data_IF_990537350466
#
_entry.id   IF_990537350466
#
_cell.length_a   1.000
_cell.length_b   1.000
_cell.length_c   1.000
_cell.angle_alpha   90.00
_cell.angle_beta   90.00
_cell.angle_gamma   90.00
#
_symmetry.space_group_name_H-M   'P 1'
#
loop_
_entity.id
_entity.type
_entity.pdbx_description
1 polymer ?
#
# COMPACT_ATOMS: atom_id res chain seq x y z
N UNK A 1 -15.85 21.94 -3.66
CA UNK A 1 -15.45 20.30 -4.43
C UNK A 1 -14.06 20.24 -4.78
N UNK A 2 -13.70 20.77 -5.78
CA UNK A 2 -12.19 21.02 -6.27
C UNK A 2 -11.36 21.16 -5.25
N UNK A 3 -10.96 21.87 -3.88
CA UNK A 3 -10.20 21.70 -2.55
C UNK A 3 -9.88 20.28 -1.78
N UNK A 4 -11.13 19.17 -1.79
CA UNK A 4 -11.60 18.37 -1.34
C UNK A 4 -10.60 17.40 -2.00
N UNK A 5 -10.84 17.71 -3.51
CA UNK A 5 -9.77 16.19 -4.21
C UNK A 5 -8.78 16.62 -4.49
N UNK A 6 -8.04 18.10 -3.94
CA UNK A 6 -6.82 18.06 -4.46
C UNK A 6 -6.15 17.60 -2.71
N UNK A 7 -6.88 17.78 -1.51
CA UNK A 7 -6.45 17.46 -0.32
C UNK A 7 -6.18 15.66 -0.62
N UNK A 8 -7.35 15.03 -1.00
CA UNK A 8 -7.26 13.42 -1.44
C UNK A 8 -6.35 12.81 -2.31
N UNK A 9 -5.89 13.64 -3.18
CA UNK A 9 -5.28 13.29 -3.93
C UNK A 9 -3.44 13.66 -3.73
N UNK A 10 -3.32 14.58 -2.86
CA UNK A 10 -2.14 14.27 -1.83
C UNK A 10 -1.86 13.59 -1.07
N UNK A 11 -3.07 13.60 0.14
CA UNK A 11 -2.84 12.13 0.87
C UNK A 11 -2.84 10.57 0.32
N UNK A 12 -3.36 10.92 -0.93
CA UNK A 12 -3.45 9.51 -1.34
C UNK A 12 -2.30 9.30 -2.15
N UNK A 13 -0.94 10.29 -2.57
CA UNK A 13 -0.07 10.36 -2.78
C UNK A 13 1.18 9.52 -2.32
N UNK A 14 0.69 10.58 -0.51
CA UNK A 14 2.06 10.32 0.21
C UNK A 14 1.56 9.29 1.30
N UNK A 15 0.37 8.96 1.15
CA UNK A 15 0.58 7.21 1.44
C UNK A 15 0.48 6.18 1.36
N UNK A 16 0.60 6.03 -0.34
CA UNK A 16 1.05 4.98 -1.50
C UNK A 16 2.33 5.54 -1.19
N UNK A 17 3.35 6.33 -1.25
CA UNK A 17 4.53 6.27 -1.04
C UNK A 17 5.21 5.69 0.27
N UNK A 18 4.45 5.91 1.10
CA UNK A 18 4.74 5.04 2.61
C UNK A 18 4.54 3.89 2.64
N UNK A 19 3.27 3.38 1.69
CA UNK A 19 3.26 1.60 1.54
C UNK A 19 4.08 1.19 0.88
N UNK A 20 4.91 2.03 -0.71
CA UNK A 20 5.95 1.63 -1.36
C UNK A 20 6.95 1.14 -0.05
N UNK A 21 7.69 2.28 -0.01
CA UNK A 21 9.02 2.37 1.33
C UNK A 21 8.87 1.55 1.93
N UNK A 22 7.50 1.48 2.93
CA UNK A 22 7.76 0.17 3.97
C UNK A 22 7.71 -1.22 3.58
N UNK A 23 7.06 -1.60 2.57
CA UNK A 23 7.66 -2.89 1.88
C UNK A 23 9.09 -3.15 1.33
N UNK A 24 9.75 -1.71 0.67
CA UNK A 24 11.22 -1.98 0.83
C UNK A 24 11.91 -2.02 2.03
N UNK A 25 11.54 -1.50 2.85
CA UNK A 25 11.96 -1.64 4.19
C UNK A 25 11.83 -2.72 4.78
N UNK A 26 11.06 -3.75 4.44
CA UNK A 26 10.70 -4.81 5.18
C UNK A 26 11.58 -6.20 4.60
N UNK A 27 11.45 -5.35 3.09
CA UNK A 27 12.43 -6.87 2.27
C UNK A 27 14.08 -6.56 2.80
N UNK A 28 14.36 -5.46 3.27
CA UNK A 28 16.15 -5.07 3.50
C UNK A 28 16.57 -5.07 4.66
N UNK A 29 15.64 -5.12 5.75
CA UNK A 29 15.76 -5.33 7.20
C UNK A 29 15.89 -6.76 7.37
N UNK A 30 14.57 -7.90 6.03
CA UNK A 30 15.04 -9.59 5.90
C UNK A 30 16.45 -9.65 5.50
N UNK A 31 16.90 -8.78 4.66
CA UNK A 31 18.34 -9.29 4.28
C UNK A 31 19.44 -9.26 5.16
N UNK A 32 19.22 -8.01 6.32
CA UNK A 32 19.86 -7.89 7.23
C UNK A 32 19.89 -8.59 8.35
N UNK A 33 19.20 -9.70 8.51
CA UNK A 33 18.77 -10.10 9.44
C UNK A 33 18.19 -9.43 10.78
N UNK A 34 17.72 -8.21 10.38
CA UNK A 34 17.16 -7.49 11.75
C UNK A 34 15.57 -7.44 11.83
N UNK A 35 14.87 -7.30 12.84
CA UNK A 35 13.18 -7.23 13.17
C UNK A 35 12.49 -6.43 11.94
N UNK A 36 11.98 -7.34 11.71
CA UNK A 36 11.11 -7.37 10.67
C UNK A 36 9.76 -6.38 11.09
N UNK A 37 9.40 -5.24 9.97
CA UNK A 37 8.18 -4.76 10.28
C UNK A 37 7.08 -5.60 10.25
N UNK A 38 5.89 -5.58 11.41
CA UNK A 38 4.47 -5.99 11.67
C UNK A 38 4.15 -6.29 10.39
N UNK A 39 3.09 -7.15 9.40
CA UNK A 39 2.13 -7.65 8.83
C UNK A 39 1.13 -6.49 9.19
N UNK A 40 1.07 -6.43 10.49
CA UNK A 40 -0.33 -5.48 10.68
C UNK A 40 -0.20 -3.97 10.34
N UNK A 41 1.15 -2.99 10.20
CA UNK A 41 1.70 -2.17 9.92
C UNK A 41 1.25 -2.03 8.71
N UNK A 42 1.77 -2.97 7.71
CA UNK A 42 1.83 -3.34 6.52
C UNK A 42 0.33 -3.13 5.85
N UNK A 43 -0.55 -3.65 6.66
CA UNK A 43 -1.77 -4.15 6.23
C UNK A 43 -2.78 -2.72 6.63
N UNK A 44 -2.31 -1.97 7.84
CA UNK A 44 -2.84 -0.64 8.34
C UNK A 44 -2.58 0.31 7.26
N UNK A 45 -1.29 0.49 6.61
CA UNK A 45 -1.05 1.55 5.26
C UNK A 45 -1.73 1.10 4.41
N UNK A 46 -1.84 -0.48 3.88
CA UNK A 46 -2.83 -0.73 2.35
C UNK A 46 -3.89 -0.25 2.71
N UNK A 47 -4.56 -0.26 4.17
CA UNK A 47 -5.95 -0.07 3.95
C UNK A 47 -6.63 1.39 4.70
N UNK A 48 -4.88 2.07 4.90
CA UNK A 48 -5.55 3.63 4.66
C UNK A 48 -5.50 4.57 3.53
N UNK A 49 -5.31 3.21 2.51
CA UNK A 49 -5.32 3.89 1.15
C UNK A 49 -3.87 3.97 0.40
N UNK A 50 -3.46 3.39 0.99
CA UNK A 50 -1.63 3.10 0.56
C UNK A 50 -1.46 1.74 0.02
N UNK A 51 -2.97 1.10 -0.21
CA UNK A 51 -2.41 -0.14 -1.29
C UNK A 51 -2.25 -0.19 -2.50
N UNK A 52 -2.05 0.37 -3.35
CA UNK A 52 -1.25 0.64 -4.97
C UNK A 52 0.45 0.42 -4.84
N UNK A 53 0.90 1.79 -3.70
CA UNK A 53 1.78 1.96 -3.49
C UNK A 53 2.50 0.51 -2.74
N UNK A 54 1.65 -0.15 -1.27
CA UNK A 54 2.17 -1.71 -1.01
C UNK A 54 2.04 -2.54 -2.19
N UNK A 55 1.38 -2.59 -3.35
CA UNK A 55 1.04 -3.81 -4.02
C UNK A 55 2.27 -3.29 -5.26
N UNK A 56 2.85 -2.41 -5.36
CA UNK A 56 3.82 -1.99 -6.25
C UNK A 56 5.23 -2.47 -5.28
N UNK A 57 5.38 -1.92 -4.48
CA UNK A 57 6.17 -2.10 -3.21
C UNK A 57 6.54 -3.57 -3.08
N UNK A 58 5.59 -4.38 -3.09
CA UNK A 58 5.33 -6.18 -2.92
C UNK A 58 5.68 -6.73 -4.10
N UNK A 59 5.54 -6.19 -5.31
CA UNK A 59 6.19 -6.76 -6.62
C UNK A 59 7.49 -6.08 -6.63
N UNK A 60 8.28 -4.99 -6.84
CA UNK A 60 9.34 -4.58 -7.13
C UNK A 60 9.84 -5.58 -6.56
N UNK A 61 9.73 -5.19 -5.10
CA UNK A 61 10.82 -5.64 -4.33
C UNK A 61 10.64 -7.32 -4.31
N UNK A 62 10.02 -7.92 -4.80
CA UNK A 62 9.64 -9.32 -4.93
C UNK A 62 9.40 -10.04 -3.32
N UNK A 63 9.07 -9.25 -2.35
CA UNK A 63 8.74 -9.45 -0.91
C UNK A 63 7.04 -9.32 -0.87
N UNK A 64 7.07 -11.08 0.01
CA UNK A 64 5.81 -11.25 0.23
C UNK A 64 4.85 -11.55 -0.64
N UNK A 65 5.41 -11.82 -1.87
CA UNK A 65 4.53 -12.69 -3.03
C UNK A 65 4.44 -14.00 -3.03
N UNK A 66 4.68 -14.85 -2.17
CA UNK A 66 4.12 -15.89 -2.10
C UNK A 66 3.40 -16.31 -0.88
N UNK A 67 3.22 -15.01 0.08
CA UNK A 67 2.36 -14.73 0.88
C UNK A 67 0.79 -15.04 0.76
N UNK A 68 -0.09 -15.48 0.93
CA UNK A 68 -1.42 -15.81 -0.12
C UNK A 68 -2.43 -14.50 0.46
N UNK A 69 -2.73 -14.09 1.97
CA UNK A 69 -2.94 -12.69 2.33
C UNK A 69 -2.36 -11.43 1.60
N UNK A 70 -1.71 -11.32 1.06
CA UNK A 70 -0.75 -9.97 0.51
C UNK A 70 -1.08 -10.33 -0.61
N UNK A 71 -0.66 -11.31 -1.82
CA UNK A 71 -1.16 -11.75 -2.71
C UNK A 71 -2.37 -11.55 -3.16
N UNK A 72 -3.56 -12.25 -2.73
CA UNK A 72 -4.98 -12.01 -3.44
C UNK A 72 -5.72 -10.46 -2.42
N UNK A 73 -5.28 -10.21 -0.86
CA UNK A 73 -5.74 -8.71 -0.01
C UNK A 73 -5.34 -7.70 -1.07
N UNK A 74 -4.27 -7.57 -1.20
CA UNK A 74 -3.41 -5.91 -2.16
C UNK A 74 -4.34 -5.84 -2.85
N UNK A 75 -4.16 -6.69 -4.28
CA UNK A 75 -5.01 -6.16 -5.15
C UNK A 75 -6.60 -5.95 -5.32
N UNK A 76 -6.97 -6.58 -4.39
CA UNK A 76 -8.55 -6.27 -3.97
C UNK A 76 -8.83 -4.81 -3.19
N UNK A 77 -7.49 -5.03 -2.65
CA UNK A 77 -7.75 -3.25 -1.89
C UNK A 77 -7.49 -2.38 -2.73
N UNK A 78 -6.73 -2.57 -3.87
CA UNK A 78 -6.20 -1.50 -4.69
C UNK A 78 -7.66 -1.30 -6.06
N UNK A 79 -8.67 -2.46 -5.96
CA UNK A 79 -9.59 -2.56 -6.61
C UNK A 79 -10.68 -1.80 -6.08
N UNK A 80 -11.07 -1.83 -4.71
CA UNK A 80 -11.58 -0.98 -3.71
C UNK A 80 -11.38 0.19 -3.40
N UNK A 81 -10.46 0.28 -3.04
CA UNK A 81 -9.66 1.96 -3.56
C UNK A 81 -10.42 2.74 -4.97
N UNK A 82 -9.87 2.14 -5.50
CA UNK A 82 -10.21 2.47 -6.75
C UNK A 82 -11.58 2.72 -7.42
N UNK A 83 -12.31 2.23 -6.76
CA UNK A 83 -13.83 2.21 -7.01
C UNK A 83 -14.57 2.96 -6.52
N UNK A 84 -13.79 3.19 -5.19
CA UNK A 84 -14.67 4.25 -3.93
C UNK A 84 -14.13 5.29 -4.68
N UNK A 85 -13.20 5.61 -5.02
CA UNK A 85 -12.67 6.98 -5.77
C UNK A 85 -13.29 7.42 -6.31
N UNK A 86 -12.97 6.41 -7.80
CA UNK A 86 -14.06 6.60 -9.04
C UNK A 86 -15.90 7.30 -8.82
N UNK A 87 -16.12 6.41 -7.66
CA UNK A 87 -17.63 7.03 -7.28
C UNK A 87 -17.96 8.14 -6.56
N UNK A 88 -16.50 8.62 -5.79
CA UNK A 88 -16.50 10.27 -4.94
C UNK A 88 -16.10 10.78 -6.09
N UNK A 89 -15.56 11.01 -6.84
CA UNK A 89 -14.92 11.66 -7.75
C UNK A 89 -15.92 12.09 -9.32
N UNK A 90 -17.28 11.02 -9.75
CA UNK A 90 -18.32 11.39 -9.97
C UNK A 90 -19.08 11.53 -9.36
#
# INVERSE_FOLDING_TARGET
>A
METWIIVLNLYLIVINIAGFVLMGRDKEKARRGEYRISERTLWQVAILGGSVGSYFGMRIHRHKTKHAAFRLGLPLLVILHGGLYIWFVL
#
